data_IF_317532864622
#
_entry.id   IF_317532864622
#
_cell.length_a   1.000
_cell.length_b   1.000
_cell.length_c   1.000
_cell.angle_alpha   90.00
_cell.angle_beta   90.00
_cell.angle_gamma   90.00
#
_symmetry.space_group_name_H-M   'P 1'
#
loop_
_entity.id
_entity.type
_entity.pdbx_description
1 polymer ?
#
# COMPACT_ATOMS: atom_id res chain seq x y z
N UNK A 1 -8.25 -10.47 -24.82
CA UNK A 1 -6.94 -9.60 -24.18
C UNK A 1 -6.43 -9.89 -23.49
N UNK A 2 -4.93 -10.13 -23.26
CA UNK A 2 -4.21 -10.27 -21.89
C UNK A 2 -4.38 -8.76 -20.88
N UNK A 3 -4.76 -8.88 -19.86
CA UNK A 3 -4.11 -7.64 -19.09
C UNK A 3 -3.54 -8.32 -18.07
N UNK A 4 -2.42 -7.74 -17.87
CA UNK A 4 -1.30 -8.32 -16.98
C UNK A 4 -1.91 -7.97 -15.25
N UNK A 5 -1.96 -8.80 -14.25
CA UNK A 5 -2.41 -9.12 -13.12
C UNK A 5 -1.45 -7.30 -12.27
N UNK A 6 -0.30 -7.04 -12.84
CA UNK A 6 0.51 -6.54 -12.29
C UNK A 6 1.22 -5.21 -13.03
N UNK A 7 1.53 -3.70 -12.87
CA UNK A 7 1.99 -2.95 -14.26
C UNK A 7 3.06 -3.49 -14.99
N UNK A 8 3.02 -3.32 -15.91
CA UNK A 8 4.54 -3.67 -17.02
C UNK A 8 5.40 -2.39 -17.06
N UNK A 9 6.11 -2.38 -17.72
CA UNK A 9 7.51 -1.29 -17.80
C UNK A 9 6.63 -1.06 -19.24
N UNK A 10 6.77 0.20 -19.69
CA UNK A 10 6.21 0.83 -20.86
C UNK A 10 7.55 1.29 -21.71
N UNK A 11 7.44 0.74 -22.92
CA UNK A 11 8.61 0.95 -23.38
C UNK A 11 9.64 1.72 -23.62
N UNK A 12 8.92 3.27 -23.15
CA UNK A 12 9.66 4.68 -23.26
C UNK A 12 10.27 4.76 -22.08
N UNK A 13 10.27 4.06 -20.63
CA UNK A 13 10.96 3.81 -19.32
C UNK A 13 12.28 3.86 -19.78
N UNK A 14 12.71 2.57 -20.65
CA UNK A 14 14.09 2.86 -20.63
C UNK A 14 15.24 3.45 -20.90
N UNK A 15 14.34 4.48 -22.22
CA UNK A 15 15.25 5.51 -22.61
C UNK A 15 14.69 6.86 -22.04
N UNK A 16 14.00 7.06 -21.35
CA UNK A 16 13.63 8.21 -21.00
C UNK A 16 14.86 8.74 -19.90
N UNK A 17 15.12 9.69 -19.71
CA UNK A 17 16.40 10.72 -18.98
C UNK A 17 15.87 10.40 -16.80
N UNK A 18 16.95 9.70 -16.42
CA UNK A 18 16.72 9.93 -14.77
C UNK A 18 16.71 11.46 -14.31
N UNK A 19 15.75 11.91 -13.85
CA UNK A 19 15.37 12.89 -12.81
C UNK A 19 15.67 12.81 -11.42
N UNK A 20 15.06 13.79 -10.42
CA UNK A 20 14.87 13.61 -9.40
C UNK A 20 13.84 12.22 -8.91
N UNK A 21 13.81 12.05 -7.78
CA UNK A 21 12.48 11.24 -6.95
C UNK A 21 11.65 11.98 -7.43
N UNK A 22 10.63 11.20 -7.49
CA UNK A 22 9.11 12.24 -7.69
C UNK A 22 8.86 12.72 -6.71
N UNK A 23 8.16 14.55 -6.67
CA UNK A 23 7.59 14.55 -5.40
C UNK A 23 6.65 13.93 -4.63
N UNK A 24 5.48 13.04 -5.29
CA UNK A 24 4.67 12.51 -4.59
C UNK A 24 4.91 11.32 -3.82
N UNK A 25 6.62 11.07 -3.30
CA UNK A 25 7.09 10.05 -2.68
C UNK A 25 7.34 11.03 -0.93
N UNK A 26 7.41 12.47 -0.84
CA UNK A 26 7.16 13.21 -0.35
C UNK A 26 8.69 14.05 -0.21
N UNK A 27 8.94 14.76 0.93
CA UNK A 27 10.13 15.32 1.15
C UNK A 27 11.44 14.27 1.36
N UNK A 28 12.73 14.58 1.16
CA UNK A 28 13.78 13.84 1.33
C UNK A 28 14.12 13.34 2.98
N UNK A 29 13.83 14.23 3.65
CA UNK A 29 14.32 14.28 4.84
C UNK A 29 13.15 13.31 5.58
N UNK A 30 11.89 13.26 5.50
CA UNK A 30 10.75 12.39 5.94
C UNK A 30 10.69 10.99 5.17
N UNK A 31 11.26 10.47 3.93
CA UNK A 31 11.35 9.67 3.42
C UNK A 31 12.37 8.26 3.63
N UNK A 32 12.19 7.03 3.49
CA UNK A 32 13.11 5.98 3.63
C UNK A 32 12.44 5.08 2.67
N UNK A 33 13.44 4.49 1.67
CA UNK A 33 12.69 3.40 0.43
C UNK A 33 13.20 2.23 0.77
N UNK A 34 12.45 1.04 0.90
CA UNK A 34 13.07 -0.47 1.04
C UNK A 34 12.63 -1.10 -0.34
N UNK A 35 12.93 -2.48 0.04
CA UNK A 35 12.51 -3.43 -0.94
C UNK A 35 11.17 -3.95 -0.64
N UNK A 36 10.80 -3.88 0.20
CA UNK A 36 8.98 -4.18 0.63
C UNK A 36 8.61 -3.48 1.99
N UNK A 37 6.80 -3.14 1.47
CA UNK A 37 6.22 -1.95 2.27
C UNK A 37 6.45 -2.65 3.52
N UNK A 38 6.27 -3.98 3.85
CA UNK A 38 6.66 -4.79 5.49
C UNK A 38 7.42 -4.21 5.53
N UNK A 39 8.73 -4.23 5.25
CA UNK A 39 10.02 -3.79 5.99
C UNK A 39 9.90 -1.97 6.32
N UNK A 40 9.14 -1.71 6.05
CA UNK A 40 9.04 0.03 6.41
C UNK A 40 8.11 0.27 7.62
N UNK A 41 7.25 -0.67 7.49
CA UNK A 41 6.51 -1.10 8.22
C UNK A 41 7.42 -1.20 9.82
N UNK A 42 7.59 -2.14 9.82
CA UNK A 42 8.82 -3.12 11.18
C UNK A 42 9.86 -1.90 11.41
N UNK A 43 10.34 -1.09 10.09
CA UNK A 43 11.48 0.15 11.21
C UNK A 43 10.10 1.02 11.25
N UNK A 44 8.99 1.71 11.04
CA UNK A 44 7.95 2.59 11.31
C UNK A 44 7.76 1.84 13.45
N UNK A 45 8.00 0.69 13.12
CA UNK A 45 7.64 0.16 15.07
C UNK A 45 8.91 0.53 15.68
N UNK A 46 10.08 0.30 14.97
CA UNK A 46 11.01 0.89 15.97
C UNK A 46 11.47 2.39 16.30
N UNK A 47 11.07 2.98 14.98
CA UNK A 47 11.37 4.38 14.73
C UNK A 47 10.31 5.44 15.76
N UNK A 48 9.17 4.93 15.85
CA UNK A 48 8.12 5.00 17.26
C UNK A 48 8.25 5.09 18.71
N UNK A 49 9.21 3.93 18.75
CA UNK A 49 9.50 3.60 19.79
C UNK A 49 8.42 2.28 20.62
N UNK A 50 7.79 1.38 19.51
CA UNK A 50 7.01 0.49 20.22
C UNK A 50 7.39 -0.55 20.81
N UNK A 51 7.27 -0.97 21.67
CA UNK A 51 7.95 -2.37 22.22
C UNK A 51 6.82 -3.64 22.60
N UNK A 52 7.66 -5.00 22.75
CA UNK A 52 6.80 -6.01 23.06
C UNK A 52 5.74 -5.77 23.67
N UNK A 53 4.47 -6.03 23.35
CA UNK A 53 3.82 -6.14 24.69
C UNK A 53 2.42 -5.14 24.13
N UNK A 54 3.09 -3.61 24.02
CA UNK A 54 2.40 -2.91 23.21
C UNK A 54 1.25 -3.24 22.87
N UNK A 55 0.09 -2.94 22.85
CA UNK A 55 -1.56 -2.65 21.87
C UNK A 55 -1.65 -2.00 20.96
N UNK A 56 -1.78 -2.34 19.71
CA UNK A 56 -2.41 -2.02 18.49
C UNK A 56 -3.46 -1.87 18.06
N UNK A 57 -4.61 -0.85 17.75
CA UNK A 57 -5.42 -1.41 17.31
C UNK A 57 -5.42 -1.77 15.91
N UNK A 58 -5.85 -2.52 15.32
CA UNK A 58 -5.62 -2.78 13.62
C UNK A 58 -7.33 -3.12 13.25
N UNK A 59 -7.71 -2.95 11.75
CA UNK A 59 -8.85 -2.98 11.33
C UNK A 59 -9.03 -5.09 11.43
N UNK A 60 -9.71 -4.92 11.74
CA UNK A 60 -10.74 -7.00 11.28
C UNK A 60 -10.39 -6.98 9.56
N UNK A 61 -10.63 -6.17 8.78
CA UNK A 61 -10.44 -6.75 7.24
C UNK A 61 -9.07 -6.27 6.97
N UNK A 62 -7.83 -6.52 7.68
CA UNK A 62 -6.84 -6.67 6.72
C UNK A 62 -6.18 -7.44 6.24
N UNK A 63 -4.81 -7.16 5.49
CA UNK A 63 -3.71 -8.28 4.62
C UNK A 63 -2.82 -8.73 6.23
N UNK A 64 -2.51 -10.15 5.86
CA UNK A 64 -1.41 -10.73 7.03
C UNK A 64 -0.37 -10.23 7.06
N UNK A 65 0.32 -9.67 5.89
CA UNK A 65 1.19 -8.83 5.14
C UNK A 65 1.44 -7.55 6.01
N UNK A 66 0.19 -7.00 6.01
CA UNK A 66 0.24 -5.16 6.59
C UNK A 66 0.48 -5.69 8.47
N UNK A 67 -0.02 -6.45 9.22
CA UNK A 67 0.36 -7.06 10.26
C UNK A 67 1.30 -7.61 10.72
N UNK A 68 1.65 -8.76 9.69
CA UNK A 68 3.17 -9.07 10.37
C UNK A 68 4.67 -8.47 11.13
N UNK A 69 4.70 -7.03 10.35
CA UNK A 69 5.23 -6.62 11.25
C UNK A 69 5.44 -6.19 12.33
N UNK A 70 3.88 -6.18 13.07
CA UNK A 70 3.53 -5.95 14.25
C UNK A 70 3.98 -6.62 15.01
N UNK A 71 3.36 -8.18 14.71
CA UNK A 71 3.93 -9.01 15.28
C UNK A 71 4.97 -9.69 15.78
N UNK A 72 5.83 -9.52 14.50
CA UNK A 72 7.50 -9.76 14.59
C UNK A 72 8.22 -9.08 15.68
N UNK A 73 7.41 -7.92 16.62
CA UNK A 73 8.05 -7.29 17.49
C UNK A 73 7.05 -7.04 18.91
N UNK A 74 6.07 -8.58 18.67
CA UNK A 74 6.12 -9.05 19.83
C UNK A 74 4.77 -8.00 20.28
N UNK A 75 4.17 -7.25 19.13
CA UNK A 75 2.50 -6.46 19.88
C UNK A 75 1.92 -6.94 19.73
N UNK A 76 1.25 -6.70 20.69
CA UNK A 76 -0.55 -7.40 21.01
C UNK A 76 -1.62 -6.17 20.07
N UNK A 77 -1.83 -7.00 18.76
CA UNK A 77 -2.99 -6.65 18.19
C UNK A 77 -4.32 -7.01 18.48
N UNK A 78 -5.11 -6.12 18.69
CA UNK A 78 -6.51 -5.76 18.96
C UNK A 78 -7.65 -5.09 18.19
N UNK A 79 -8.29 -6.30 16.79
CA UNK A 79 -9.51 -5.69 16.01
C UNK A 79 -10.31 -5.18 16.12
N UNK A 80 -10.03 -3.95 15.57
CA UNK A 80 -11.57 -3.20 15.93
C UNK A 80 -12.36 -3.66 14.05
N UNK A 81 -13.94 -2.88 14.33
CA UNK A 81 -14.71 -3.77 13.19
C UNK A 81 -14.46 -2.46 12.22
N UNK A 82 -15.13 -2.76 10.73
CA UNK A 82 -15.07 -1.94 9.88
C UNK A 82 -16.48 -1.91 9.10
N UNK A 83 -17.23 -0.40 8.91
CA UNK A 83 -18.26 -0.72 8.41
C UNK A 83 -17.99 -1.64 6.90
N UNK A 84 -18.83 -2.97 6.45
CA UNK A 84 -19.02 -3.48 5.88
C UNK A 84 -19.33 -2.55 3.89
N UNK A 85 -19.78 -1.65 4.19
CA UNK A 85 -20.20 -1.06 3.19
C UNK A 85 -19.75 0.27 2.53
N UNK A 86 -18.61 0.57 3.71
CA UNK A 86 -17.80 1.96 3.18
C UNK A 86 -16.28 1.66 3.58
N UNK A 87 -15.97 0.45 4.39
CA UNK A 87 -14.42 0.47 5.00
C UNK A 87 -13.98 1.31 6.11
N UNK A 88 -15.15 2.14 6.26
CA UNK A 88 -14.71 3.20 7.19
C UNK A 88 -14.81 2.25 8.76
N UNK A 89 -13.95 2.82 9.68
CA UNK A 89 -13.49 2.46 11.61
C UNK A 89 -15.33 2.94 12.06
N UNK A 90 -15.79 2.10 12.43
CA UNK A 90 -16.42 2.47 13.83
C UNK A 90 -16.32 3.16 14.80
N UNK A 91 -16.27 4.66 14.97
CA UNK A 91 -15.20 5.68 15.87
C UNK A 91 -16.05 5.35 16.73
N UNK A 92 -16.97 5.39 17.52
CA UNK A 92 -17.98 5.11 18.38
C UNK A 92 -17.07 4.58 19.59
N UNK A 93 -17.28 2.81 18.55
CA UNK A 93 -16.60 1.61 19.29
C UNK A 93 -15.05 1.91 19.38
N UNK A 94 -14.17 2.07 18.93
CA UNK A 94 -12.83 2.73 18.88
C UNK A 94 -12.91 3.19 20.42
N UNK A 95 -13.49 4.65 20.27
CA UNK A 95 -13.08 5.34 21.50
C UNK A 95 -13.93 4.27 22.70
N UNK A 96 -14.46 3.69 22.94
CA UNK A 96 -14.85 2.46 23.88
C UNK A 96 -13.74 1.66 23.68
N UNK A 97 -13.03 0.66 23.03
CA UNK A 97 -11.59 0.16 23.53
C UNK A 97 -10.72 0.69 23.67
N UNK A 98 -10.50 1.74 23.31
CA UNK A 98 -9.47 2.94 23.42
C UNK A 98 -9.26 2.99 25.16
N UNK A 99 -10.73 3.73 25.33
CA UNK A 99 -10.71 3.63 26.80
C UNK A 99 -10.41 2.42 27.52
N UNK A 100 -11.06 0.98 27.33
CA UNK A 100 -10.97 0.41 27.78
C UNK A 100 -9.43 -0.57 28.19
N UNK A 101 -9.30 -0.68 26.71
CA UNK A 101 -7.85 -1.30 26.53
C UNK A 101 -6.74 -0.41 26.90
N UNK A 102 -6.37 0.83 26.44
CA UNK A 102 -5.68 1.77 26.40
C UNK A 102 -4.63 1.63 25.50
N UNK A 103 -4.43 1.19 24.18
CA UNK A 103 -3.93 1.17 23.46
C UNK A 103 -2.81 2.13 22.73
N UNK A 104 -1.37 1.43 22.81
CA UNK A 104 -0.37 2.53 22.11
C UNK A 104 -0.23 2.85 20.73
N UNK A 105 -1.20 2.45 19.99
CA UNK A 105 -1.14 2.46 18.29
C UNK A 105 -2.37 2.46 17.65
N UNK A 106 -2.84 3.08 16.60
CA UNK A 106 -4.30 2.79 15.56
C UNK A 106 -3.23 2.44 14.52
N UNK A 107 -3.03 1.48 13.73
CA UNK A 107 -3.39 1.06 12.08
C UNK A 107 -4.95 1.51 11.07
N UNK A 108 -4.26 2.79 11.02
CA UNK A 108 -5.35 3.44 9.67
C UNK A 108 -4.85 2.55 8.36
N UNK A 109 -6.10 1.69 8.31
CA UNK A 109 -5.69 1.71 6.51
C UNK A 109 -6.66 1.86 5.46
N UNK A 110 -5.89 2.60 4.38
CA UNK A 110 -6.49 3.32 3.10
C UNK A 110 -6.66 2.48 2.14
N UNK A 111 -8.41 1.57 2.22
CA UNK A 111 -8.57 0.78 1.03
C UNK A 111 -8.70 1.11 -0.48
N UNK A 112 -8.40 0.02 -1.05
CA UNK A 112 -7.99 0.29 -2.58
C UNK A 112 -7.58 1.74 -2.86
N UNK A 113 -6.82 2.13 -2.64
CA UNK A 113 -6.08 3.54 -3.05
C UNK A 113 -7.33 5.27 -2.38
N UNK A 114 -8.59 4.60 -1.61
CA UNK A 114 -9.60 5.65 -1.43
C UNK A 114 -9.09 6.08 0.38
N UNK A 115 -9.28 7.31 0.38
CA UNK A 115 -9.24 7.53 1.62
C UNK A 115 -10.08 6.90 3.08
N UNK A 116 -9.81 6.00 3.77
CA UNK A 116 -10.52 6.12 5.04
C UNK A 116 -10.58 7.38 5.78
N UNK A 117 -11.42 7.91 6.85
CA UNK A 117 -11.03 9.18 7.13
C UNK A 117 -9.71 9.93 7.83
N UNK A 118 -8.63 10.31 6.95
CA UNK A 118 -7.64 10.41 8.06
C UNK A 118 -7.85 12.19 8.99
N UNK A 119 -8.60 12.63 9.01
CA UNK A 119 -8.99 13.66 10.21
C UNK A 119 -9.49 12.96 11.19
N UNK A 120 -10.24 12.03 10.90
CA UNK A 120 -10.70 11.31 12.02
C UNK A 120 -10.09 10.63 12.67
N UNK A 121 -9.37 9.85 12.23
CA UNK A 121 -7.94 9.10 12.84
C UNK A 121 -7.08 10.35 13.42
N UNK A 122 -6.68 11.08 12.91
CA UNK A 122 -5.88 11.82 14.16
C UNK A 122 -6.25 12.54 15.11
N UNK A 123 -7.58 12.88 14.65
CA UNK A 123 -7.88 13.40 16.15
C UNK A 123 -8.78 12.43 17.09
N UNK A 124 -8.98 10.88 16.33
CA UNK A 124 -9.07 10.34 17.63
C UNK A 124 -7.42 9.63 18.32
N UNK A 125 -6.60 9.66 17.50
CA UNK A 125 -5.15 9.61 17.90
C UNK A 125 -4.72 10.42 19.08
N UNK A 126 -4.76 11.80 18.64
CA UNK A 126 -4.70 13.02 19.45
C UNK A 126 -5.93 12.59 21.10
N UNK A 127 -6.77 12.35 20.74
CA UNK A 127 -7.56 12.52 22.15
C UNK A 127 -7.45 11.70 23.31
N UNK A 128 -6.90 10.36 22.33
CA UNK A 128 -6.37 9.29 23.19
C UNK A 128 -5.05 8.70 23.70
N UNK A 129 -4.25 9.57 22.79
CA UNK A 129 -2.82 9.47 23.24
C UNK A 129 -2.00 8.58 22.55
N UNK A 130 -2.65 8.08 21.46
CA UNK A 130 -2.35 7.15 20.48
C UNK A 130 -1.51 7.34 19.38
N UNK A 131 -0.07 6.39 18.96
CA UNK A 131 0.51 7.01 17.58
C UNK A 131 -0.40 6.17 16.77
N UNK A 132 -0.39 7.27 15.46
CA UNK A 132 -0.86 6.99 14.11
C UNK A 132 -0.21 6.25 12.86
N UNK A 133 -0.68 4.98 12.61
CA UNK A 133 0.02 4.43 11.64
C UNK A 133 -0.92 4.64 10.31
N UNK A 134 -0.48 4.48 9.13
CA UNK A 134 -1.29 4.89 7.80
C UNK A 134 -0.84 3.51 7.08
N UNK A 135 -1.10 2.83 6.64
CA UNK A 135 -1.09 1.73 5.64
C UNK A 135 -1.71 2.05 4.72
N UNK A 136 -0.75 3.03 3.52
CA UNK A 136 -0.65 3.56 2.43
C UNK A 136 -0.67 2.54 1.20
N UNK A 137 -0.59 1.18 1.55
CA UNK A 137 0.07 0.56 0.54
C UNK A 137 -0.49 0.33 -0.82
N UNK A 138 -1.86 0.60 -1.15
CA UNK A 138 -2.52 0.99 -1.93
C UNK A 138 -2.90 2.26 -2.61
N UNK A 139 -2.41 2.71 -1.88
CA UNK A 139 -2.77 4.89 -1.95
C UNK A 139 -1.65 5.14 -2.30
N UNK A 140 -0.46 5.10 -3.31
CA UNK A 140 0.40 6.06 -3.93
C UNK A 140 -0.20 6.84 -4.67
N UNK A 141 -0.03 8.26 -4.67
CA UNK A 141 -0.74 8.75 -5.59
C UNK A 141 -2.09 9.37 -5.31
N UNK A 142 -2.68 9.15 -4.28
CA UNK A 142 -3.40 9.51 -3.58
C UNK A 142 -3.45 11.44 -3.17
N UNK A 143 -3.81 11.85 -2.88
CA UNK A 143 -4.23 13.35 -1.99
C UNK A 143 -5.68 13.07 -1.31
N UNK A 144 -5.44 13.66 0.07
CA UNK A 144 -6.82 13.99 0.37
C UNK A 144 -6.36 15.43 1.07
N UNK A 145 -7.50 16.48 0.89
CA UNK A 145 -7.23 17.77 1.39
C UNK A 145 -6.04 18.73 0.74
N UNK A 146 -5.61 18.50 -0.25
CA UNK A 146 -4.49 18.70 -1.16
C UNK A 146 -2.96 18.58 -0.63
N UNK A 147 -3.23 17.43 0.75
CA UNK A 147 -1.75 16.68 0.69
C UNK A 147 -1.84 15.31 0.43
N UNK A 148 -0.59 15.05 0.47
CA UNK A 148 -0.56 13.15 -0.01
C UNK A 148 -1.45 12.11 1.08
N UNK A 149 -1.87 11.38 0.93
CA UNK A 149 -2.27 10.58 1.56
C UNK A 149 -1.36 9.55 2.68
N UNK A 150 -1.36 9.10 3.74
CA UNK A 150 -0.16 8.99 4.44
C UNK A 150 0.57 10.20 5.06
N UNK A 151 -0.31 11.61 5.24
CA UNK A 151 0.56 12.25 5.76
C UNK A 151 -0.42 12.65 7.16
N UNK A 152 -1.13 12.06 7.27
CA UNK A 152 -1.65 12.37 9.28
C UNK A 152 -0.96 11.81 10.03
N UNK A 153 -0.77 10.42 9.75
CA UNK A 153 -0.10 9.47 10.67
C UNK A 153 1.50 10.18 11.45
N UNK A 154 2.00 9.38 12.26
CA UNK A 154 3.04 9.15 12.75
C UNK A 154 4.22 8.46 12.16
N UNK A 155 3.91 7.81 11.10
CA UNK A 155 4.66 6.85 10.13
C UNK A 155 3.47 6.93 9.13
N UNK A 156 3.62 6.58 7.99
CA UNK A 156 2.84 6.01 6.94
C UNK A 156 3.76 5.39 5.88
N UNK A 157 3.17 4.18 5.67
CA UNK A 157 3.90 3.07 4.55
C UNK A 157 3.36 2.53 2.75
N UNK A 158 4.25 2.80 2.11
CA UNK A 158 3.39 2.67 0.71
C UNK A 158 4.20 1.01 0.09
N UNK A 159 3.46 0.90 -0.72
CA UNK A 159 4.10 -0.22 -1.50
C UNK A 159 3.96 0.03 -3.04
N UNK A 160 5.21 0.45 -3.56
CA UNK A 160 5.39 1.29 -4.69
C UNK A 160 5.18 0.20 -5.88
N UNK A 161 5.12 -1.47 -5.35
CA UNK A 161 5.08 -1.88 -6.70
C UNK A 161 3.68 -2.53 -6.98
N UNK A 162 2.66 -2.49 -6.02
CA UNK A 162 1.31 -2.40 -6.43
C UNK A 162 0.67 -1.31 -7.48
N UNK A 163 1.25 -0.08 -7.64
CA UNK A 163 0.69 0.77 -8.44
C UNK A 163 1.86 1.10 -9.58
N UNK A 164 2.87 0.86 -9.47
CA UNK A 164 4.46 0.98 -10.31
C UNK A 164 4.48 -0.19 -10.46
N UNK A 165 5.46 -0.30 -12.24
CA UNK A 165 5.92 -1.31 -12.58
C UNK A 165 7.54 -1.59 -12.16
N UNK A 166 7.78 -1.72 -10.95
CA UNK A 166 8.67 -2.14 -9.93
C UNK A 166 8.79 -3.67 -9.36
N UNK A 167 10.07 -4.31 -9.40
CA UNK A 167 9.88 -5.60 -8.85
C UNK A 167 10.02 -5.57 -7.54
N UNK A 168 10.59 -4.50 -6.98
CA UNK A 168 10.96 -4.32 -5.25
C UNK A 168 10.03 -2.98 -5.10
N UNK A 169 9.82 -2.43 -4.20
CA UNK A 169 9.54 -0.80 -3.51
C UNK A 169 8.88 -1.06 -2.48
N UNK A 170 8.98 -0.78 -1.45
CA UNK A 170 8.69 -0.29 0.13
C UNK A 170 8.84 1.92 0.08
N UNK A 171 7.89 2.56 1.01
CA UNK A 171 8.46 3.75 0.90
C UNK A 171 8.22 3.87 2.39
N UNK A 172 8.77 4.33 3.67
CA UNK A 172 8.40 4.52 5.14
C UNK A 172 8.44 6.26 4.69
N UNK A 173 7.42 6.88 5.53
CA UNK A 173 7.40 8.47 5.36
C UNK A 173 7.42 7.87 7.54
N UNK A 174 7.81 9.41 7.54
CA UNK A 174 8.18 9.88 9.39
C UNK A 174 7.73 11.14 9.39
N UNK A 175 6.87 11.53 10.38
CA UNK A 175 6.08 13.30 10.77
C UNK A 175 7.54 13.06 11.56
N UNK A 176 8.02 12.50 12.33
CA UNK A 176 9.01 12.62 13.27
C UNK A 176 10.26 11.83 13.43
N UNK A 177 11.48 12.68 13.29
CA UNK A 177 12.72 11.92 13.24
C UNK A 177 13.22 12.10 14.96
N UNK A 178 12.60 11.38 16.00
CA UNK A 178 13.53 11.66 17.31
C UNK A 178 15.16 11.39 16.80
N UNK A 179 15.55 12.34 18.05
CA UNK A 179 17.23 12.02 18.28
C UNK A 179 17.40 10.74 17.83
N UNK A 180 18.20 10.41 16.64
CA UNK A 180 18.72 9.41 15.90
C UNK A 180 17.91 9.47 14.75
N UNK A 181 18.25 10.08 13.66
CA UNK A 181 17.82 9.53 11.75
C UNK A 181 18.07 8.16 11.93
N UNK A 182 17.54 7.23 11.70
CA UNK A 182 17.77 5.84 11.27
C UNK A 182 18.38 5.87 10.37
N UNK A 183 19.17 5.55 10.06
CA UNK A 183 20.04 5.17 9.16
C UNK A 183 19.19 4.60 7.84
N UNK A 184 19.28 4.66 6.76
CA UNK A 184 19.06 4.26 5.45
C UNK A 184 19.20 2.50 5.34
N UNK A 185 17.72 1.74 4.92
CA UNK A 185 18.76 0.02 5.09
C UNK A 185 19.76 -0.50 4.06
N UNK A 186 20.38 -1.44 4.19
CA UNK A 186 21.06 -1.25 3.42
C UNK A 186 20.68 -2.01 2.04
N UNK A 187 21.16 -1.96 0.77
CA UNK A 187 20.30 -1.80 -0.55
C UNK A 187 20.71 -3.18 -1.08
N UNK A 188 19.53 -3.98 -1.27
CA UNK A 188 19.18 -5.09 -2.22
C UNK A 188 20.12 -5.00 -3.38
N UNK A 189 20.84 -5.63 -3.33
CA UNK A 189 22.02 -6.15 -4.82
C UNK A 189 21.76 -7.26 -5.84
N UNK A 190 20.57 -8.45 -5.30
CA UNK A 190 20.85 -9.76 -5.71
C UNK A 190 20.02 -9.66 -7.45
N UNK A 191 20.60 -10.04 -8.50
CA UNK A 191 19.87 -9.98 -9.52
C UNK A 191 18.83 -10.53 -9.40
N UNK A 192 18.39 -11.74 -8.61
CA UNK A 192 16.74 -11.93 -8.18
C UNK A 192 15.91 -11.47 -8.05
N UNK A 193 15.85 -10.05 -7.82
CA UNK A 193 14.88 -8.98 -6.89
C UNK A 193 14.69 -8.70 -8.97
N UNK A 194 15.58 -8.53 -9.28
CA UNK A 194 14.96 -8.11 -11.19
C UNK A 194 13.96 -9.57 -11.69
N UNK A 195 14.09 -10.81 -11.93
CA UNK A 195 13.41 -11.77 -12.40
C UNK A 195 12.14 -11.31 -12.09
N UNK A 196 11.17 -11.18 -11.53
CA UNK A 196 9.80 -10.81 -11.33
C UNK A 196 9.64 -10.15 -12.57
N UNK A 197 10.03 -9.12 -12.86
CA UNK A 197 10.10 -7.31 -13.90
C UNK A 197 10.26 -8.47 -15.32
N UNK A 198 11.65 -8.89 -15.50
CA UNK A 198 12.15 -9.43 -16.15
C UNK A 198 10.85 -10.94 -17.21
N UNK A 199 10.48 -11.61 -16.15
CA UNK A 199 9.10 -12.55 -16.47
C UNK A 199 8.11 -11.86 -16.83
N UNK A 200 7.58 -10.99 -16.54
CA UNK A 200 6.17 -9.61 -16.69
C UNK A 200 6.36 -9.13 -18.14
N UNK A 201 8.10 -8.86 -18.49
CA UNK A 201 7.84 -7.67 -19.99
C UNK A 201 8.20 -8.60 -21.01
N UNK A 202 8.63 -10.25 -21.08
CA UNK A 202 8.39 -11.22 -21.66
C UNK A 202 7.17 -12.02 -21.55
N UNK A 203 6.32 -11.95 -20.80
CA UNK A 203 4.77 -12.51 -21.58
C UNK A 203 4.21 -11.40 -21.65
N UNK A 204 4.54 -10.00 -21.71
CA UNK A 204 3.60 -8.94 -22.32
C UNK A 204 4.45 -8.65 -23.94
N UNK A 205 5.73 -8.78 -24.18
CA UNK A 205 6.29 -8.60 -25.67
C UNK A 205 6.07 -10.12 -26.26
N UNK A 206 5.98 -11.02 -25.53
CA UNK A 206 5.43 -12.56 -26.86
C UNK A 206 3.89 -12.44 -27.12
N UNK A 207 2.96 -11.95 -26.38
CA UNK A 207 1.52 -11.75 -26.73
C UNK A 207 0.87 -13.47 -25.67
N UNK A 208 1.82 -14.11 -25.59
CA UNK A 208 1.19 -15.70 -25.85
C UNK A 208 1.23 -16.28 -24.61
N UNK A 209 0.25 -17.39 -24.97
CA UNK A 209 0.19 -18.82 -24.23
C UNK A 209 0.16 -19.22 -22.67
N UNK A 210 -0.62 -20.09 -22.20
CA UNK A 210 -1.14 -20.39 -21.07
C UNK A 210 0.19 -20.96 -20.23
N UNK A 211 0.91 -21.37 -20.59
CA UNK A 211 2.38 -21.78 -20.07
C UNK A 211 3.25 -20.57 -19.53
N UNK A 212 3.11 -19.59 -20.30
CA UNK A 212 4.03 -18.37 -20.00
C UNK A 212 2.88 -17.44 -19.21
N UNK A 213 1.63 -17.50 -19.12
CA UNK A 213 0.96 -16.90 -18.39
C UNK A 213 0.78 -17.79 -17.29
N UNK A 214 0.87 -18.66 -16.36
CA UNK A 214 1.37 -19.49 -15.09
C UNK A 214 2.38 -19.36 -14.96
N UNK A 215 4.02 -18.97 -15.58
CA UNK A 215 5.30 -18.58 -15.61
C UNK A 215 5.16 -17.15 -15.08
N UNK A 216 4.40 -16.17 -15.68
CA UNK A 216 3.98 -14.64 -15.38
C UNK A 216 3.29 -14.51 -14.79
N UNK A 217 2.13 -14.93 -14.33
CA UNK A 217 1.18 -15.41 -13.12
C UNK A 217 2.02 -15.99 -12.20
N UNK A 218 3.32 -15.77 -12.43
CA UNK A 218 4.06 -15.89 -11.09
C UNK A 218 3.23 -15.76 -9.25
N UNK A 219 3.03 -17.37 -9.32
CA UNK A 219 2.17 -17.53 -8.03
C UNK A 219 1.46 -16.39 -7.40
N UNK A 220 0.39 -16.32 -7.07
CA UNK A 220 0.48 -15.50 -5.97
C UNK A 220 1.31 -15.30 -4.96
N UNK A 221 1.68 -13.87 -4.37
CA UNK A 221 2.56 -14.11 -3.40
C UNK A 221 0.94 -14.94 -2.15
N UNK A 222 1.80 -16.36 -2.20
CA UNK A 222 0.87 -17.13 -1.76
C UNK A 222 0.74 -16.18 0.10
N UNK A 223 -0.12 -15.38 0.38
CA UNK A 223 -0.58 -14.55 1.37
C UNK A 223 1.07 -14.90 1.95
N UNK A 224 2.06 -13.49 1.65
CA UNK A 224 3.32 -14.16 1.36
C UNK A 224 3.21 -15.02 3.26
N UNK A 225 3.44 -16.22 3.53
CA UNK A 225 3.69 -16.85 4.69
C UNK A 225 3.79 -15.96 5.53
N UNK A 226 3.78 -15.56 6.94
CA UNK A 226 4.17 -15.10 7.78
C UNK A 226 5.42 -15.31 8.37
N UNK A 227 6.13 -14.97 7.74
CA UNK A 227 7.78 -15.47 8.47
C UNK A 227 7.79 -14.75 9.62
N UNK A 228 8.35 -15.21 10.43
CA UNK A 228 8.48 -14.72 11.90
C UNK A 228 9.70 -13.75 11.92
N UNK A 229 10.14 -13.46 10.61
CA UNK A 229 11.25 -12.03 10.67
C UNK A 229 11.61 -12.21 9.03
N UNK A 230 11.95 -11.02 8.74
CA UNK A 230 12.62 -10.80 7.93
C UNK A 230 13.81 -9.61 7.54
N UNK A 231 14.84 -9.42 7.98
CA UNK A 231 16.14 -8.53 7.83
C UNK A 231 15.30 -7.04 6.72
N UNK A 232 15.78 -6.38 7.03
CA UNK A 232 15.16 -4.94 6.38
C UNK A 232 16.24 -4.72 5.54
N UNK A 233 15.71 -4.10 4.39
CA UNK A 233 16.39 -4.14 2.68
C UNK A 233 16.01 -2.81 2.31
N UNK A 234 16.92 -1.94 1.40
CA UNK A 234 16.95 -1.17 0.62
C UNK A 234 15.80 -1.46 -0.72
N UNK A 235 15.18 -0.63 -1.32
CA UNK A 235 15.23 -0.95 -2.74
C UNK A 235 16.16 -0.88 -3.57
N UNK A 236 16.26 -1.85 -4.55
CA UNK A 236 17.16 -2.61 -5.24
C UNK A 236 17.51 -1.54 -6.08
N UNK A 237 19.01 -0.77 -6.43
CA UNK A 237 19.06 0.35 -7.28
C UNK A 237 18.96 0.42 -8.69
N UNK A 238 18.38 -0.61 -9.03
CA UNK A 238 17.52 -0.30 -10.93
C UNK A 238 16.25 -0.05 -10.64
N UNK A 239 15.34 -0.77 -9.69
CA UNK A 239 14.07 0.36 -9.69
C UNK A 239 14.29 1.40 -8.90
N UNK A 240 15.69 1.79 -8.23
CA UNK A 240 15.63 3.03 -8.05
C UNK A 240 15.49 3.91 -9.08
N UNK A 241 16.50 3.66 -10.32
CA UNK A 241 16.71 4.08 -11.19
C UNK A 241 15.30 4.27 -12.29
N UNK A 242 14.62 3.05 -12.10
CA UNK A 242 13.24 3.33 -12.97
C UNK A 242 12.29 4.04 -12.47
N UNK A 243 12.36 4.45 -11.03
CA UNK A 243 11.91 5.33 -10.70
C UNK A 243 11.76 6.89 -10.78
N UNK A 244 13.32 6.83 -10.94
CA UNK A 244 13.23 8.72 -11.62
C UNK A 244 12.53 8.65 -13.22
N UNK A 245 12.35 7.56 -13.29
CA UNK A 245 12.18 7.77 -14.85
C UNK A 245 10.77 7.95 -15.50
N UNK A 246 9.82 7.35 -14.50
CA UNK A 246 8.57 7.27 -14.51
C UNK A 246 7.39 8.55 -14.61
N UNK A 247 6.37 8.58 -15.09
CA UNK A 247 6.01 9.39 -14.88
C UNK A 247 4.54 9.27 -14.02
N UNK A 248 4.87 9.60 -13.27
CA UNK A 248 3.54 9.53 -11.90
C UNK A 248 2.28 9.99 -12.18
N UNK A 249 2.07 11.41 -12.60
CA UNK A 249 1.40 12.06 -13.05
C UNK A 249 0.07 11.42 -14.53
N UNK A 250 1.10 10.87 -15.34
CA UNK A 250 0.34 10.22 -16.30
C UNK A 250 -0.45 8.78 -15.66
N UNK A 251 0.17 7.74 -14.75
CA UNK A 251 0.00 6.85 -14.20
C UNK A 251 -1.12 7.09 -13.59
N UNK A 252 -0.96 7.96 -12.69
CA UNK A 252 -2.46 8.39 -12.39
C UNK A 252 -3.53 8.67 -13.24
N UNK A 253 -3.78 9.28 -13.96
CA UNK A 253 -4.78 9.95 -15.08
C UNK A 253 -5.18 8.62 -15.56
N UNK A 254 -4.39 7.56 -16.30
CA UNK A 254 -4.32 6.21 -17.05
C UNK A 254 -5.24 5.21 -15.99
N UNK A 255 -4.81 5.47 -15.13
CA UNK A 255 -5.85 4.92 -13.22
C UNK A 255 -7.20 5.05 -13.15
N UNK A 256 -7.39 6.38 -13.24
CA UNK A 256 -8.45 7.61 -13.23
C UNK A 256 -9.48 7.15 -14.24
N UNK A 257 -9.09 7.12 -15.37
CA UNK A 257 -9.62 6.95 -16.75
C UNK A 257 -10.30 5.32 -16.45
N UNK A 258 -9.06 4.85 -16.73
CA UNK A 258 -9.76 3.00 -16.41
C UNK A 258 -11.17 2.46 -15.11
N UNK A 259 -10.90 3.29 -13.92
CA UNK A 259 -11.37 3.33 -13.08
C UNK A 259 -13.07 4.02 -13.15
N UNK A 260 -12.50 4.92 -14.57
CA UNK A 260 -14.33 5.41 -14.90
C UNK A 260 -14.90 4.56 -16.24
N UNK A 261 -14.33 4.09 -16.87
CA UNK A 261 -15.22 3.10 -17.46
C UNK A 261 -15.41 2.15 -17.28
N UNK A 262 -14.90 1.31 -16.30
CA UNK A 262 -14.95 0.24 -15.83
C UNK A 262 -16.51 0.35 -14.86
N UNK A 263 -15.99 1.66 -14.14
CA UNK A 263 -17.35 1.89 -13.01
C UNK A 263 -18.81 1.98 -13.75
N UNK A 264 -18.30 2.91 -15.42
CA UNK A 264 -19.48 2.73 -15.90
C UNK A 264 -20.29 1.57 -16.46
N UNK A 265 -19.36 0.76 -17.20
CA UNK A 265 -19.58 -0.47 -17.67
C UNK A 265 -20.50 -1.52 -16.69
N UNK A 266 -20.31 -1.25 -15.48
CA UNK A 266 -20.50 -2.20 -13.90
C UNK A 266 -21.83 -1.37 -13.49
N UNK A 267 -22.16 -0.18 -13.74
CA UNK A 267 -23.19 0.15 -13.29
C UNK A 267 -24.26 -0.36 -13.72
N UNK A 268 -25.16 -1.02 -14.54
CA UNK A 268 -25.80 -1.45 -14.76
C UNK A 268 -26.16 -3.28 -14.26
N UNK A 269 -25.16 -3.63 -14.14
CA UNK A 269 -25.12 -5.31 -13.86
C UNK A 269 -25.93 -5.64 -12.32
N UNK A 270 -26.49 -6.82 -12.88
CA UNK A 270 -27.49 -6.82 -11.51
C UNK A 270 -26.48 -7.60 -10.76
N UNK A 271 -26.94 -7.27 -9.19
CA UNK A 271 -26.13 -8.11 -7.92
C UNK A 271 -24.65 -7.72 -8.05
N UNK A 272 -24.03 -6.70 -8.43
CA UNK A 272 -23.01 -5.73 -8.42
C UNK A 272 -23.08 -4.59 -7.77
N UNK A 273 -22.54 -4.19 -6.69
CA UNK A 273 -22.39 -2.91 -6.00
C UNK A 273 -21.16 -2.40 -5.96
N UNK A 274 -20.71 -1.52 -6.78
CA UNK A 274 -19.56 -0.74 -6.57
C UNK A 274 -19.56 0.03 -5.42
N UNK A 275 -18.49 -0.82 -4.37
CA UNK A 275 -18.12 -0.10 -3.21
C UNK A 275 -17.68 1.51 -3.18
N UNK A 276 -17.08 2.21 -4.05
CA UNK A 276 -17.31 3.64 -4.61
C UNK A 276 -17.22 3.83 -5.84
N UNK A 277 -18.92 4.35 -6.08
CA UNK A 277 -19.24 4.63 -7.30
C UNK A 277 -18.64 5.82 -7.81
N UNK A 278 -18.88 6.53 -7.28
CA UNK A 278 -17.87 7.93 -7.69
C UNK A 278 -16.48 8.15 -7.40
N UNK A 279 -16.00 8.62 -8.00
CA UNK A 279 -14.15 8.81 -7.92
C UNK A 279 -13.60 10.06 -7.57
N UNK A 280 -13.34 10.43 -6.51
CA UNK A 280 -13.41 12.05 -6.27
C UNK A 280 -11.95 12.54 -6.41
N UNK A 281 -12.15 13.90 -6.92
CA UNK A 281 -10.49 13.99 -8.08
C UNK A 281 -9.26 14.10 -7.31
N UNK A 282 -8.86 14.11 -5.85
CA UNK A 282 -7.60 13.29 -5.66
C UNK A 282 -7.13 11.88 -5.63
N UNK A 283 -8.45 11.40 -5.72
CA UNK A 283 -7.89 9.59 -5.51
C UNK A 283 -7.39 9.11 -6.95
N UNK A 284 -6.38 8.51 -6.28
CA UNK A 284 -5.68 7.17 -7.42
C UNK A 284 -6.13 5.63 -6.87
N UNK A 285 -7.06 5.09 -7.76
CA UNK A 285 -7.31 4.16 -7.20
C UNK A 285 -6.38 2.81 -7.49
N UNK A 286 -6.43 1.95 -6.60
CA UNK A 286 -5.56 0.65 -7.23
C UNK A 286 -6.26 -0.19 -8.10
N UNK A 287 -7.70 -0.79 -7.92
CA UNK A 287 -8.85 -1.52 -7.99
C UNK A 287 -9.95 -0.82 -8.17
N UNK A 288 -11.01 -1.67 -8.94
CA UNK A 288 -12.40 -1.27 -8.66
C UNK A 288 -13.29 -1.97 -7.72
N UNK A 289 -13.64 -1.91 -6.44
CA UNK A 289 -13.56 -2.80 -5.00
C UNK A 289 -15.26 -2.99 -5.90
N UNK A 290 -15.92 -4.19 -6.14
CA UNK A 290 -17.20 -4.64 -6.18
C UNK A 290 -17.83 -5.57 -4.64
N UNK A 291 -18.69 -5.19 -4.15
CA UNK A 291 -19.64 -5.87 -3.49
C UNK A 291 -20.65 -6.57 -4.21
N UNK A 292 -20.22 -7.99 -3.72
CA UNK A 292 -21.75 -9.17 -4.42
C UNK A 292 -21.98 -9.95 -3.30
N UNK A 293 -23.01 -10.39 -3.69
CA UNK A 293 -23.37 -11.89 -2.77
C UNK A 293 -23.45 -13.08 -2.75
N UNK A 294 -22.46 -13.67 -4.19
CA UNK A 294 -21.39 -14.56 -4.35
C UNK A 294 -20.13 -13.98 -5.13
N UNK A 295 -19.40 -14.06 -4.56
CA UNK A 295 -17.97 -13.73 -4.58
C UNK A 295 -17.63 -14.77 -5.89
N UNK A 296 -17.73 -16.42 -5.11
CA UNK A 296 -17.23 -17.69 -6.54
C UNK A 296 -17.87 -17.24 -7.81
N UNK A 297 -19.27 -17.41 -7.06
CA UNK A 297 -20.35 -17.38 -8.75
C UNK A 297 -19.69 -15.86 -9.73
N UNK A 298 -19.44 -14.93 -9.43
CA UNK A 298 -18.80 -13.37 -10.29
C UNK A 298 -17.51 -14.13 -10.93
N UNK A 299 -16.50 -14.91 -9.81
CA UNK A 299 -15.30 -14.83 -10.82
C UNK A 299 -14.92 -15.94 -11.36
N UNK A 300 -15.90 -16.91 -11.75
CA UNK A 300 -16.34 -17.92 -12.88
C UNK A 300 -16.41 -17.64 -13.92
#
# INVERSE_FOLDING_TARGET
MYIPRNPGLPPGVLLARAGALPPELGPEGERLLFARARMALSWAVAALGLWPGDVVLVPAYVTGSAVAPLLWAGLQLQPYAVNPATLEPHWPMLSVMARAARPHALLLVHYFGFPSDPNAARAFCDRHGLLLLEDCAHSLLTRHGGHPLGSHGDAAFYSLRKLLPLPDGGLLRLRFAGPGRLLPPPLQTSAAALLPLLLRQAAQALGCRPALRRAAAIRPVVADEVRLSEPARGIHPWSLRLLRRLDLPAARERRRANYRELSQRLAEVPGIRRLHPELPAGVCPQVLPLLVADAPGVAA
#
